data_IF_102631216196
#
_entry.id   IF_102631216196
#
_cell.length_a   1.000
_cell.length_b   1.000
_cell.length_c   1.000
_cell.angle_alpha   90.00
_cell.angle_beta   90.00
_cell.angle_gamma   90.00
#
_symmetry.space_group_name_H-M   'P 1'
#
loop_
_entity.id
_entity.type
_entity.pdbx_description
1 polymer ?
#
# COMPACT_ATOMS: atom_id res chain seq x y z
N UNK A 1 10.76 -21.22 6.83
CA UNK A 1 10.10 -20.05 7.02
C UNK A 1 9.70 -19.93 5.30
N UNK A 2 8.53 -19.70 4.67
CA UNK A 2 8.11 -19.78 3.18
C UNK A 2 8.55 -18.74 3.32
N UNK A 3 9.70 -18.35 2.24
CA UNK A 3 9.90 -17.17 2.03
C UNK A 3 8.92 -15.89 1.56
N UNK A 4 8.19 -15.00 2.11
CA UNK A 4 6.95 -14.54 1.52
C UNK A 4 7.38 -13.72 0.39
N UNK A 5 7.38 -13.65 -0.74
CA UNK A 5 7.77 -13.01 -2.11
C UNK A 5 7.13 -12.02 -2.06
N UNK A 6 7.54 -11.10 -1.47
CA UNK A 6 7.88 -9.60 -1.48
C UNK A 6 6.97 -8.96 -3.18
N UNK A 7 8.04 -9.74 -4.34
CA UNK A 7 7.92 -9.23 -5.50
C UNK A 7 6.76 -9.28 -6.17
N UNK A 8 6.15 -10.71 -5.83
CA UNK A 8 5.11 -11.33 -5.67
C UNK A 8 4.03 -10.15 -5.56
N UNK A 9 3.89 -10.08 -4.28
CA UNK A 9 3.03 -8.75 -3.51
C UNK A 9 3.02 -7.77 -4.06
N UNK A 10 4.25 -6.85 -4.15
CA UNK A 10 4.47 -5.59 -4.86
C UNK A 10 3.18 -6.09 -6.39
N UNK A 11 3.55 -7.00 -7.23
CA UNK A 11 3.03 -7.35 -8.41
C UNK A 11 1.61 -6.99 -8.12
N UNK A 12 0.96 -7.68 -7.59
CA UNK A 12 0.29 -7.88 -7.60
C UNK A 12 -1.05 -6.96 -7.30
N UNK A 13 -0.50 -6.27 -6.31
CA UNK A 13 -0.75 -5.18 -6.15
C UNK A 13 -0.62 -3.82 -7.12
N UNK A 14 0.49 -3.72 -7.47
CA UNK A 14 0.40 -3.18 -8.73
C UNK A 14 -0.26 -3.51 -9.86
N UNK A 15 -1.22 -4.37 -10.01
CA UNK A 15 -1.96 -4.52 -11.23
C UNK A 15 -3.31 -4.59 -10.32
N UNK A 16 -3.90 -4.64 -9.24
CA UNK A 16 -4.80 -4.01 -9.10
C UNK A 16 -4.76 -2.46 -9.28
N UNK A 17 -4.27 -1.54 -8.82
CA UNK A 17 -3.52 -0.18 -8.89
C UNK A 17 -4.15 -0.13 -10.52
N UNK A 18 -3.11 -0.61 -11.01
CA UNK A 18 -3.64 -0.57 -12.63
C UNK A 18 -4.43 -0.73 -13.13
N UNK A 19 -5.78 -1.31 -12.55
CA UNK A 19 -7.26 -1.62 -12.86
C UNK A 19 -7.83 -0.37 -12.10
N UNK A 20 -7.04 0.50 -11.81
CA UNK A 20 -7.75 1.88 -11.11
C UNK A 20 -8.68 1.60 -9.63
N UNK A 21 -8.25 0.48 -9.41
CA UNK A 21 -8.59 -0.20 -7.25
C UNK A 21 -7.18 1.01 -6.85
N UNK A 22 -8.13 1.93 -5.51
CA UNK A 22 -7.66 2.72 -4.96
C UNK A 22 -6.07 1.94 -4.04
N UNK A 23 -5.10 2.73 -3.78
CA UNK A 23 -4.00 2.45 -3.39
C UNK A 23 -4.19 1.53 -1.79
N UNK A 24 -5.16 2.07 -0.65
CA UNK A 24 -5.20 1.52 0.09
C UNK A 24 -5.76 -0.03 0.19
N UNK A 25 -7.31 0.00 -0.50
CA UNK A 25 -8.04 -0.55 -0.86
C UNK A 25 -7.41 -2.08 -1.82
N UNK A 26 -5.95 -1.63 -3.08
CA UNK A 26 -5.45 -2.45 -3.64
C UNK A 26 -4.83 -3.38 -2.32
N UNK A 27 -3.95 -2.85 -1.17
CA UNK A 27 -3.53 -3.46 -0.09
C UNK A 27 -4.18 -4.93 0.66
N UNK A 28 -5.32 -3.90 1.34
CA UNK A 28 -6.94 -4.73 1.42
C UNK A 28 -6.46 -5.98 1.35
N UNK A 29 -7.25 -5.81 0.41
CA UNK A 29 -7.75 -7.05 -1.23
C UNK A 29 -6.43 -7.59 -1.14
N UNK A 30 -5.51 -7.19 -0.87
CA UNK A 30 -4.85 -8.94 -1.35
C UNK A 30 -4.39 -9.54 0.22
N UNK A 31 -4.23 -8.52 1.07
CA UNK A 31 -4.09 -8.94 2.75
C UNK A 31 -5.49 -10.10 2.73
N UNK A 32 -6.60 -9.58 2.43
CA UNK A 32 -7.94 -10.52 2.71
C UNK A 32 -8.41 -11.51 1.68
N UNK A 33 -7.77 -11.78 0.00
CA UNK A 33 -7.97 -12.33 -0.39
C UNK A 33 -6.63 -14.06 0.04
N UNK A 34 -5.66 -13.66 0.46
CA UNK A 34 -4.74 -14.47 0.94
C UNK A 34 -4.69 -14.84 3.11
N UNK A 35 -5.79 -13.71 3.23
CA UNK A 35 -5.94 -14.36 4.63
C UNK A 35 -4.39 -14.05 5.43
N UNK A 36 -3.38 -12.63 4.76
CA UNK A 36 -2.85 -12.18 5.73
C UNK A 36 -3.26 -10.51 6.97
N UNK A 37 -2.64 -10.75 7.58
CA UNK A 37 -2.94 -9.75 8.89
C UNK A 37 -1.68 -8.54 7.80
N UNK A 38 -2.86 -7.41 8.12
CA UNK A 38 -2.59 -6.26 7.51
C UNK A 38 -0.94 -5.58 7.90
N UNK A 39 -0.72 -5.62 9.02
CA UNK A 39 0.60 -5.65 9.56
C UNK A 39 2.03 -6.25 8.76
N UNK A 40 0.91 -7.83 8.23
CA UNK A 40 2.23 -8.63 7.60
C UNK A 40 2.76 -7.20 5.98
N UNK A 41 1.41 -7.39 5.62
CA UNK A 41 1.39 -6.60 4.09
C UNK A 41 2.19 -5.54 4.45
N UNK A 42 1.81 -4.89 5.30
CA UNK A 42 2.67 -3.04 5.78
C UNK A 42 4.07 -3.35 5.83
N UNK A 43 4.78 -4.38 6.50
CA UNK A 43 5.96 -4.38 6.50
C UNK A 43 7.06 -4.33 4.92
N UNK A 44 6.34 -4.66 4.22
CA UNK A 44 6.38 -4.84 2.88
C UNK A 44 6.76 -3.49 2.05
N UNK A 45 5.12 -3.17 2.29
CA UNK A 45 4.70 -1.43 1.50
C UNK A 45 5.71 -0.77 2.53
N UNK A 46 6.30 -0.69 3.53
CA UNK A 46 7.31 0.60 4.24
C UNK A 46 8.52 -0.36 3.47
N UNK A 47 9.02 -0.79 2.95
CA UNK A 47 10.27 -1.24 2.16
C UNK A 47 10.27 -0.49 0.69
N UNK A 48 8.95 0.21 -0.05
CA UNK A 48 8.41 0.91 -0.57
C UNK A 48 8.38 2.22 -0.53
N UNK A 49 9.17 3.05 -0.86
CA UNK A 49 8.88 4.27 -0.26
C UNK A 49 8.16 5.15 -1.04
N UNK A 50 7.99 4.49 -2.37
CA UNK A 50 6.87 5.26 -3.47
C UNK A 50 5.49 4.99 -3.44
N UNK A 51 5.29 3.45 -2.71
CA UNK A 51 4.30 3.24 -2.51
C UNK A 51 3.48 3.48 -1.19
N UNK A 52 4.36 3.62 -0.38
CA UNK A 52 4.02 3.79 1.14
C UNK A 52 3.56 5.78 0.31
N UNK A 53 4.77 6.41 -0.08
CA UNK A 53 3.99 7.86 -0.38
C UNK A 53 2.71 8.16 -0.82
N UNK A 54 2.39 7.21 -2.21
CA UNK A 54 1.04 7.12 -2.47
C UNK A 54 -0.07 6.74 -1.50
N UNK A 55 0.14 5.63 -1.11
CA UNK A 55 -0.93 5.19 0.06
C UNK A 55 -1.14 6.42 1.32
N UNK A 56 -0.22 7.21 1.56
CA UNK A 56 0.18 8.24 2.37
C UNK A 56 -1.14 9.40 1.76
N UNK A 57 -0.19 9.56 0.77
CA UNK A 57 -0.97 11.18 -0.14
C UNK A 57 -2.84 10.79 -0.12
N UNK A 58 -2.98 9.10 -0.24
CA UNK A 58 -4.82 9.27 -0.71
C UNK A 58 -5.13 8.89 0.85
N UNK A 59 -4.55 8.86 2.02
CA UNK A 59 -4.91 8.43 3.44
C UNK A 59 -5.71 10.18 3.92
N UNK A 60 -4.44 11.14 3.02
CA UNK A 60 -3.99 12.54 3.50
C UNK A 60 -5.65 13.18 2.99
N UNK A 61 -5.96 12.73 1.46
CA UNK A 61 -7.03 12.98 0.96
C UNK A 61 -8.40 12.82 0.82
N UNK A 62 -8.14 11.85 1.69
CA UNK A 62 -9.30 11.31 2.21
C UNK A 62 -9.49 11.46 3.95
N UNK A 63 -9.02 12.11 4.30
CA UNK A 63 -8.89 12.93 5.71
C UNK A 63 -8.58 11.89 6.75
N UNK A 64 -7.74 11.04 6.25
CA UNK A 64 -7.46 9.61 7.37
C UNK A 64 -6.37 9.83 8.18
N UNK A 65 -5.33 10.69 7.82
CA UNK A 65 -4.69 11.26 8.21
C UNK A 65 -4.25 13.06 8.48
N UNK A 66 -3.88 13.17 9.13
CA UNK A 66 -3.10 15.00 8.71
C UNK A 66 -2.03 14.91 7.86
N UNK A 67 -2.87 16.20 7.40
CA UNK A 67 -1.76 16.59 6.01
C UNK A 67 -0.69 16.91 6.14
N UNK A 68 0.14 16.74 5.84
CA UNK A 68 1.84 16.61 6.16
C UNK A 68 2.04 18.35 5.39
N UNK A 69 2.82 19.25 6.22
CA UNK A 69 3.27 20.73 5.39
C UNK A 69 4.21 20.22 4.43
N UNK A 70 4.10 20.31 3.29
CA UNK A 70 5.20 20.32 2.36
C UNK A 70 5.46 21.92 2.04
N UNK A 71 6.89 21.70 1.99
CA UNK A 71 7.10 23.19 1.92
C UNK A 71 7.28 23.80 0.17
N UNK A 72 6.48 24.83 -0.42
CA UNK A 72 6.32 24.85 -1.33
C UNK A 72 7.50 24.77 -2.15
N UNK A 73 7.81 24.01 -3.55
CA UNK A 73 9.06 23.60 -4.43
C UNK A 73 9.05 24.86 -5.73
#
# INVERSE_FOLDING_TARGET
>A
MKELNSETIMKEIAENISRGVPYIDAVIVYADKYGLEVEVVGEIIRRSPVLKAKIYREAEELNMVEKLTRLPV
#
